data_IF_129609010536
#
_entry.id   IF_129609010536
#
_cell.length_a   1.000
_cell.length_b   1.000
_cell.length_c   1.000
_cell.angle_alpha   90.00
_cell.angle_beta   90.00
_cell.angle_gamma   90.00
#
_symmetry.space_group_name_H-M   'P 1'
#
loop_
_entity.id
_entity.type
_entity.pdbx_description
1 polymer ?
#
# COMPACT_ATOMS: atom_id res chain seq x y z
N UNK A 1 -3.11 -13.23 -20.18
CA UNK A 1 -1.90 -12.27 -19.87
C UNK A 1 -3.59 -11.90 -18.99
N UNK A 2 -3.69 -11.76 -17.82
CA UNK A 2 -4.59 -10.81 -17.14
C UNK A 2 -4.38 -9.45 -17.37
N UNK A 3 -5.47 -8.38 -17.49
CA UNK A 3 -5.04 -7.42 -18.33
C UNK A 3 -4.97 -6.87 -16.98
N UNK A 4 -3.85 -5.90 -17.23
CA UNK A 4 -3.32 -5.00 -15.97
C UNK A 4 -2.43 -4.90 -14.81
N UNK A 5 -2.13 -6.58 -14.45
CA UNK A 5 -0.52 -6.76 -13.69
C UNK A 5 0.41 -7.30 -14.42
N UNK A 6 1.67 -6.62 -14.21
CA UNK A 6 2.97 -6.58 -15.06
C UNK A 6 3.31 -8.42 -14.59
N UNK A 7 3.93 -9.27 -15.64
CA UNK A 7 4.73 -10.36 -15.48
C UNK A 7 5.62 -10.02 -14.31
N UNK A 8 5.36 -11.51 -13.09
CA UNK A 8 5.64 -11.49 -12.00
C UNK A 8 7.47 -11.62 -11.97
N UNK A 9 8.10 -11.98 -13.53
CA UNK A 9 9.43 -11.92 -13.54
C UNK A 9 9.66 -10.51 -13.98
N UNK A 10 8.84 -9.90 -14.39
CA UNK A 10 9.55 -8.37 -15.05
C UNK A 10 9.33 -7.72 -13.89
N UNK A 11 8.08 -7.34 -13.25
CA UNK A 11 7.98 -6.96 -11.82
C UNK A 11 9.27 -7.50 -10.83
N UNK A 12 9.72 -8.41 -10.70
CA UNK A 12 11.22 -9.03 -9.86
C UNK A 12 12.03 -8.19 -10.89
N UNK A 13 12.78 -7.71 -11.17
CA UNK A 13 13.55 -7.61 -12.26
C UNK A 13 13.77 -5.37 -11.64
N UNK A 14 12.11 -5.34 -11.93
CA UNK A 14 12.24 -3.64 -11.57
C UNK A 14 12.27 -3.63 -9.99
N UNK A 15 11.72 -4.57 -9.43
CA UNK A 15 12.29 -4.13 -8.12
C UNK A 15 13.75 -4.30 -7.42
N UNK A 16 14.00 -5.61 -7.85
CA UNK A 16 15.82 -5.80 -7.87
C UNK A 16 16.02 -4.18 -8.02
N UNK A 17 16.54 -3.73 -8.92
CA UNK A 17 17.32 -2.04 -9.46
C UNK A 17 17.26 -1.28 -7.72
N UNK A 18 15.87 -1.09 -7.09
CA UNK A 18 15.79 -0.47 -5.99
C UNK A 18 16.78 -1.23 -4.63
N UNK A 19 18.44 -0.80 -4.54
CA UNK A 19 18.95 -1.01 -4.00
C UNK A 19 18.61 -1.03 -2.15
N UNK A 20 17.78 -1.51 -1.39
CA UNK A 20 17.50 -1.29 -0.17
C UNK A 20 18.94 -1.14 0.59
N UNK A 21 19.28 -0.43 1.25
CA UNK A 21 20.81 0.03 2.26
C UNK A 21 20.34 0.10 3.63
N UNK A 22 18.59 0.33 3.98
CA UNK A 22 18.37 0.37 5.55
C UNK A 22 18.57 -1.16 6.11
N UNK A 23 19.26 -1.49 6.99
CA UNK A 23 19.70 -2.86 7.13
C UNK A 23 17.92 -2.95 8.08
N UNK A 24 17.45 -2.20 8.95
CA UNK A 24 16.09 -2.66 9.64
C UNK A 24 14.51 -3.17 8.80
N UNK A 25 14.70 -2.69 7.61
CA UNK A 25 14.53 -3.85 6.47
C UNK A 25 13.99 -4.78 6.41
N UNK A 26 13.64 -5.92 7.22
CA UNK A 26 13.66 -6.65 6.93
C UNK A 26 12.76 -8.15 5.73
N UNK A 27 11.49 -6.88 5.26
CA UNK A 27 10.76 -7.48 4.34
C UNK A 27 11.14 -6.11 3.33
N UNK A 28 11.19 -5.84 2.30
CA UNK A 28 11.01 -5.24 1.58
C UNK A 28 10.40 -5.66 -0.02
N UNK A 29 10.49 -4.82 -0.68
CA UNK A 29 9.26 -4.97 -2.00
C UNK A 29 9.81 -6.26 -3.13
N UNK A 30 8.96 -7.21 -2.77
CA UNK A 30 8.78 -8.25 -3.49
C UNK A 30 7.36 -8.70 -4.41
N UNK A 31 7.56 -9.83 -5.62
CA UNK A 31 6.25 -10.16 -6.05
C UNK A 31 5.78 -10.79 -4.85
N UNK A 32 4.20 -11.01 -4.65
CA UNK A 32 3.40 -10.98 -3.68
C UNK A 32 3.60 -11.08 -2.28
N UNK A 33 4.22 -9.66 -2.19
CA UNK A 33 4.48 -9.30 -1.00
C UNK A 33 3.28 -7.85 -0.71
N UNK A 34 3.17 -7.85 0.26
CA UNK A 34 1.81 -6.24 0.35
C UNK A 34 2.38 -5.36 0.70
N UNK A 35 3.39 -5.52 1.82
CA UNK A 35 3.94 -4.74 2.98
C UNK A 35 5.70 -4.95 3.30
N UNK A 36 6.05 -3.27 3.75
CA UNK A 36 7.50 -3.69 3.95
C UNK A 36 7.31 -4.34 5.66
N UNK A 37 8.26 -5.17 6.13
CA UNK A 37 8.57 -4.81 7.43
C UNK A 37 10.21 -4.13 7.87
N UNK A 38 9.41 -2.90 9.43
CA UNK A 38 10.53 -2.68 9.49
C UNK A 38 11.14 -3.13 11.17
N UNK A 39 12.26 -3.27 11.11
CA UNK A 39 12.67 -3.35 12.48
C UNK A 39 13.11 -2.22 13.37
N UNK A 40 12.49 -2.19 14.69
CA UNK A 40 12.40 -1.28 15.36
C UNK A 40 13.39 -1.51 17.26
N UNK A 41 13.43 -2.47 16.99
CA UNK A 41 14.39 -3.90 17.95
C UNK A 41 13.28 -4.56 18.73
N UNK A 42 11.98 -3.93 19.64
CA UNK A 42 11.27 -4.80 20.01
C UNK A 42 10.37 -4.97 19.62
N UNK A 43 9.75 -4.41 18.41
CA UNK A 43 8.58 -4.54 17.57
C UNK A 43 9.23 -4.32 16.40
N UNK A 44 8.55 -5.05 15.07
CA UNK A 44 8.07 -4.28 13.67
C UNK A 44 6.82 -3.32 13.60
N UNK A 45 7.54 -2.42 12.60
CA UNK A 45 6.98 -1.69 12.00
C UNK A 45 6.18 -1.89 10.64
N UNK A 46 5.35 -2.52 10.40
CA UNK A 46 4.61 -2.85 9.41
C UNK A 46 3.81 -1.76 8.28
N UNK A 47 4.70 -1.70 7.25
CA UNK A 47 4.06 -0.19 6.43
C UNK A 47 3.31 -0.86 4.96
N UNK A 48 2.12 -0.51 4.97
CA UNK A 48 1.21 -0.89 3.37
C UNK A 48 1.16 0.36 3.12
N UNK A 49 0.88 0.34 1.56
CA UNK A 49 0.05 1.87 0.97
C UNK A 49 -0.46 0.76 -0.56
N UNK A 50 -2.05 1.31 -0.17
CA UNK A 50 -2.45 0.76 -1.76
C UNK A 50 -3.74 2.24 -2.07
N UNK A 51 -3.28 2.51 -3.02
CA UNK A 51 -4.24 3.50 -3.74
C UNK A 51 -5.42 2.70 -4.20
N UNK A 52 -7.13 3.72 -3.71
CA UNK A 52 -8.31 2.95 -4.51
C UNK A 52 -8.60 3.52 -5.21
N UNK A 53 -8.81 2.95 -6.67
CA UNK A 53 -9.12 3.65 -7.83
C UNK A 53 -10.26 2.84 -8.73
N UNK A 54 -11.07 3.87 -9.02
CA UNK A 54 -12.99 3.59 -9.38
C UNK A 54 -13.65 2.99 -8.79
N UNK A 55 -13.93 3.50 -7.71
CA UNK A 55 -14.82 2.94 -6.34
C UNK A 55 -15.93 4.25 -7.08
N UNK A 56 -16.71 3.65 -7.11
CA UNK A 56 -18.48 4.53 -7.37
C UNK A 56 -18.66 5.17 -6.19
N UNK A 57 -18.63 4.04 -4.79
CA UNK A 57 -19.10 4.70 -4.00
C UNK A 57 -18.36 4.14 -2.48
N UNK A 58 -18.31 4.58 -1.22
CA UNK A 58 -17.71 4.66 -0.02
C UNK A 58 -15.96 4.59 -0.56
N UNK A 59 -15.50 5.20 -1.14
CA UNK A 59 -13.93 5.27 -1.47
C UNK A 59 -12.99 4.96 -0.15
N UNK A 60 -13.37 6.35 0.89
CA UNK A 60 -12.99 6.98 2.18
C UNK A 60 -13.27 4.91 2.88
N UNK A 61 -14.26 4.53 2.87
CA UNK A 61 -13.91 3.41 3.51
C UNK A 61 -13.53 2.52 3.30
N UNK A 62 -13.49 2.05 2.11
CA UNK A 62 -12.82 1.30 1.11
C UNK A 62 -11.13 1.38 1.44
N UNK A 63 -10.57 2.24 1.30
CA UNK A 63 -9.51 3.03 1.46
C UNK A 63 -8.69 3.14 2.89
N UNK A 64 -9.49 2.42 4.02
CA UNK A 64 -9.83 2.27 5.56
C UNK A 64 -8.95 0.94 5.51
N UNK A 65 -10.72 0.08 5.04
CA UNK A 65 -10.24 -1.39 5.62
C UNK A 65 -9.80 -2.19 4.60
N UNK A 66 -9.40 -1.81 3.34
CA UNK A 66 -8.50 -2.86 2.59
C UNK A 66 -7.21 -2.46 2.68
N UNK A 67 -6.13 -0.84 3.19
CA UNK A 67 -5.03 -1.34 3.94
C UNK A 67 -4.86 -2.10 5.38
N UNK A 68 -5.61 -1.70 6.28
CA UNK A 68 -5.88 -2.69 7.27
C UNK A 68 -6.50 -3.85 7.53
N UNK A 69 -6.97 -3.98 6.29
CA UNK A 69 -6.94 -5.75 6.68
C UNK A 69 -5.59 -6.37 5.67
N UNK A 70 -4.62 -5.52 4.84
CA UNK A 70 -3.44 -6.30 4.58
C UNK A 70 -2.72 -6.45 5.98
N UNK A 71 -2.56 -5.09 6.61
CA UNK A 71 -1.66 -4.85 7.75
C UNK A 71 -2.52 -6.26 8.72
N UNK A 72 -3.54 -6.10 8.82
CA UNK A 72 -4.02 -7.67 9.88
C UNK A 72 -3.60 -8.81 9.43
N UNK A 73 -3.78 -9.05 8.28
CA UNK A 73 -3.41 -10.83 8.42
C UNK A 73 -2.17 -11.05 8.32
N UNK A 74 -1.00 -9.89 7.98
CA UNK A 74 0.32 -10.11 8.25
C UNK A 74 0.71 -10.13 10.21
N UNK A 75 -0.03 -9.78 10.68
CA UNK A 75 -0.49 -9.72 12.06
C UNK A 75 -0.26 -9.04 12.40
N UNK A 76 -0.14 -7.76 11.80
CA UNK A 76 -0.17 -6.33 12.11
C UNK A 76 -0.70 -5.79 13.22
N UNK A 77 -0.65 -4.90 13.54
CA UNK A 77 -2.08 -3.96 14.53
C UNK A 77 -1.80 -2.79 13.94
N UNK A 78 -2.89 -2.40 12.64
CA UNK A 78 -3.45 -0.67 12.31
C UNK A 78 -3.22 0.23 13.39
N UNK A 79 -2.47 1.23 13.00
CA UNK A 79 -2.62 2.61 13.84
C UNK A 79 -2.03 3.67 13.27
N UNK A 80 -1.93 3.84 12.04
CA UNK A 80 -2.28 4.96 11.35
C UNK A 80 -2.04 5.00 10.27
N UNK A 81 -2.67 6.01 9.58
CA UNK A 81 -2.96 5.67 8.06
C UNK A 81 -2.26 6.90 7.40
N UNK A 82 -1.92 6.77 5.98
CA UNK A 82 -0.99 7.95 5.36
C UNK A 82 -2.06 8.03 4.04
N UNK A 83 -2.75 8.69 3.41
CA UNK A 83 -3.63 8.87 2.39
C UNK A 83 -3.01 9.95 1.14
N UNK A 84 -2.88 9.49 0.10
CA UNK A 84 -2.96 10.52 -1.04
C UNK A 84 -4.14 9.96 -1.90
N UNK A 85 -4.78 11.23 -2.43
CA UNK A 85 -5.73 11.71 -2.78
C UNK A 85 -5.76 12.53 -3.75
N UNK A 86 -6.24 11.79 -5.28
CA UNK A 86 -6.02 12.55 -6.69
C UNK A 86 -7.42 12.70 -7.29
N UNK A 87 -7.51 14.09 -7.50
CA UNK A 87 -8.60 14.68 -7.46
C UNK A 87 -8.97 15.22 -9.06
N UNK A 88 -9.52 14.89 -9.71
CA UNK A 88 -9.56 15.90 -10.92
C UNK A 88 -9.72 17.52 -10.78
N UNK A 89 -9.45 17.46 -12.03
CA UNK A 89 -9.37 19.32 -12.08
C UNK A 89 -10.77 19.85 -11.52
N UNK A 90 -11.39 20.77 -11.25
CA UNK A 90 -12.63 21.33 -11.22
C UNK A 90 -13.23 20.84 -10.43
N UNK A 91 -12.91 19.47 -9.48
CA UNK A 91 -13.83 18.81 -8.40
C UNK A 91 -13.93 20.15 -7.37
N UNK A 92 -15.79 20.08 -7.43
CA UNK A 92 -16.09 20.46 -6.44
C UNK A 92 -16.12 20.07 -5.26
N UNK A 93 -15.81 20.96 -3.68
CA UNK A 93 -15.99 20.60 -2.40
C UNK A 93 -16.60 19.88 -1.98
N UNK A 94 -17.86 19.06 -2.11
CA UNK A 94 -18.97 18.92 -1.90
C UNK A 94 -18.70 17.14 -1.70
N UNK A 95 -17.64 16.98 -2.80
CA UNK A 95 -17.12 15.29 -3.50
C UNK A 95 -16.43 15.16 -2.34
N UNK A 96 -15.52 15.91 -1.49
CA UNK A 96 -15.12 15.36 -0.83
C UNK A 96 -15.37 15.29 0.62
N UNK A 97 -15.78 16.19 0.93
CA UNK A 97 -16.42 16.57 2.54
C UNK A 97 -18.07 15.22 2.69
N UNK A 98 -18.03 14.72 1.15
CA UNK A 98 -19.18 13.59 1.73
C UNK A 98 -18.52 12.18 2.44
#
# INVERSE_FOLDING_TARGET
>A
MDTGKLPADFLDKLLKKNKIRDTRVVLGPKPGEDAALIDLGDRYLVAKTDPITFATDLIGWYVVQVNSNDLAVMGATPKWLLVTLLLPEGVESDVVDS
#
